data_IF_317147181510
#
_entry.id   IF_317147181510
#
_cell.length_a   1.000
_cell.length_b   1.000
_cell.length_c   1.000
_cell.angle_alpha   90.00
_cell.angle_beta   90.00
_cell.angle_gamma   90.00
#
_symmetry.space_group_name_H-M   'P 1'
#
loop_
_entity.id
_entity.type
_entity.pdbx_description
1 polymer ?
#
# COMPACT_ATOMS: atom_id res chain seq x y z
N UNK A 1 -20.39 21.07 11.58
CA UNK A 1 -19.47 21.09 10.81
C UNK A 1 -18.34 22.52 11.51
N UNK A 2 -17.87 22.67 12.13
CA UNK A 2 -17.25 23.85 12.58
C UNK A 2 -16.27 24.75 11.70
N UNK A 3 -16.23 24.77 11.08
CA UNK A 3 -15.28 25.49 9.73
C UNK A 3 -16.87 26.21 8.77
N UNK A 4 -16.62 27.37 8.03
CA UNK A 4 -17.30 28.55 7.20
C UNK A 4 -16.46 28.00 6.12
N UNK A 5 -17.18 27.22 4.92
CA UNK A 5 -16.63 27.03 3.35
C UNK A 5 -15.66 28.42 2.90
N UNK A 6 -16.54 29.75 2.95
CA UNK A 6 -15.82 30.40 2.67
C UNK A 6 -15.09 31.55 2.91
N UNK A 7 -14.19 30.66 4.13
CA UNK A 7 -12.83 31.13 4.61
C UNK A 7 -12.32 30.00 4.54
N UNK A 8 -11.66 29.12 3.17
CA UNK A 8 -10.80 27.92 2.99
C UNK A 8 -10.21 28.47 1.78
N UNK A 9 -9.22 29.41 2.43
CA UNK A 9 -7.95 29.83 1.00
C UNK A 9 -7.48 28.66 0.46
N UNK A 10 -6.97 27.72 1.01
CA UNK A 10 -6.03 26.59 0.49
C UNK A 10 -6.44 24.87 1.37
N UNK A 11 -6.50 23.89 0.38
CA UNK A 11 -7.12 22.81 0.85
C UNK A 11 -5.59 22.00 0.57
N UNK A 12 -4.77 21.03 1.48
CA UNK A 12 -4.30 20.56 1.12
C UNK A 12 -4.11 19.04 1.58
N UNK A 13 -4.23 18.52 -0.04
CA UNK A 13 -4.79 17.35 -0.18
C UNK A 13 -3.74 16.59 0.22
N UNK A 14 -3.22 15.30 0.88
CA UNK A 14 -2.15 14.43 0.69
C UNK A 14 -2.19 13.62 -0.22
N UNK A 15 -1.42 12.93 -0.60
CA UNK A 15 -0.74 12.58 -2.18
C UNK A 15 -1.33 10.96 -2.05
N UNK A 16 -0.92 10.22 -1.36
CA UNK A 16 -1.82 8.75 -0.74
C UNK A 16 -3.13 8.63 -0.50
N UNK A 17 -4.04 8.15 -1.60
CA UNK A 17 -5.05 7.95 -1.05
C UNK A 17 -6.55 9.10 -1.76
N UNK A 18 -6.04 10.22 -1.73
CA UNK A 18 -6.83 11.18 -2.07
C UNK A 18 -6.92 11.59 -3.85
N UNK A 19 -5.72 11.49 -4.56
CA UNK A 19 -5.99 11.86 -5.82
C UNK A 19 -4.93 10.44 -6.83
N UNK A 20 -3.83 9.81 -6.15
CA UNK A 20 -3.63 8.59 -7.18
C UNK A 20 -4.25 7.72 -6.28
N UNK A 21 -4.95 6.45 -7.48
CA UNK A 21 -5.12 4.57 -6.80
C UNK A 21 -3.81 3.81 -6.67
N UNK A 22 -2.93 4.80 -5.43
CA UNK A 22 -1.49 3.89 -5.26
C UNK A 22 -2.23 2.33 -4.77
N UNK A 23 -2.96 2.60 -3.63
CA UNK A 23 -3.58 1.84 -2.74
C UNK A 23 -4.33 -0.03 -3.71
N UNK A 24 -4.37 0.33 -4.87
CA UNK A 24 -4.47 -0.64 -6.00
C UNK A 24 -3.83 -1.12 -6.33
N UNK A 25 -2.73 -0.06 -6.51
CA UNK A 25 -1.45 -0.57 -6.84
C UNK A 25 -0.49 -1.33 -5.78
N UNK A 26 -0.21 -0.98 -4.84
CA UNK A 26 0.15 -1.21 -3.58
C UNK A 26 -0.57 -2.91 -3.24
N UNK A 27 -1.61 -3.20 -3.14
CA UNK A 27 -2.70 -4.48 -2.91
C UNK A 27 -2.13 -5.22 -3.93
N UNK A 28 -2.32 -5.04 -5.31
CA UNK A 28 -2.28 -5.94 -6.31
C UNK A 28 -0.38 -6.21 -6.49
N UNK A 29 0.25 -5.38 -6.55
CA UNK A 29 1.51 -6.10 -6.22
C UNK A 29 1.88 -6.43 -5.18
N UNK A 30 1.55 -6.66 -4.25
CA UNK A 30 1.70 -7.33 -2.85
C UNK A 30 1.32 -8.44 -2.90
N UNK A 31 -0.26 -8.99 -3.32
CA UNK A 31 -0.46 -10.08 -3.85
C UNK A 31 0.48 -10.97 -4.75
N UNK A 32 0.69 -10.34 -6.19
CA UNK A 32 1.18 -10.77 -6.69
C UNK A 32 2.72 -11.19 -6.63
N UNK A 33 3.69 -10.97 -5.90
CA UNK A 33 4.79 -10.69 -5.56
C UNK A 33 5.03 -11.99 -4.40
N UNK A 34 3.86 -11.73 -3.57
CA UNK A 34 3.40 -12.89 -2.49
C UNK A 34 3.28 -14.58 -3.20
N UNK A 35 2.38 -14.98 -4.48
CA UNK A 35 2.14 -15.68 -5.10
C UNK A 35 3.38 -16.17 -5.80
N UNK A 36 4.09 -15.02 -5.90
CA UNK A 36 5.59 -15.84 -7.19
C UNK A 36 6.81 -16.33 -5.69
N UNK A 37 6.38 -16.04 -4.94
CA UNK A 37 7.29 -16.69 -4.04
C UNK A 37 6.79 -17.72 -3.49
N UNK A 38 5.48 -17.99 -3.74
CA UNK A 38 5.08 -19.22 -3.21
C UNK A 38 3.85 -19.13 -2.19
N UNK A 39 3.61 -18.15 -0.99
CA UNK A 39 3.04 -17.87 -0.37
C UNK A 39 1.79 -16.98 -0.73
N UNK A 40 0.85 -17.22 -0.30
CA UNK A 40 -0.77 -16.46 -0.15
C UNK A 40 -0.61 -15.18 1.13
N UNK A 41 -0.56 -14.22 1.05
CA UNK A 41 -1.27 -13.00 1.81
C UNK A 41 -2.74 -13.26 2.13
N UNK A 42 -3.26 -13.40 2.92
CA UNK A 42 -4.64 -13.09 3.24
C UNK A 42 -5.51 -11.80 3.56
N UNK A 43 -6.60 -11.86 2.35
CA UNK A 43 -6.88 -10.42 2.03
C UNK A 43 -7.31 -9.30 3.57
N UNK A 44 -7.41 -10.07 4.77
CA UNK A 44 -7.68 -9.66 6.03
C UNK A 44 -6.22 -9.19 6.64
N UNK A 45 -4.90 -10.22 6.64
CA UNK A 45 -3.39 -9.14 6.48
C UNK A 45 -2.96 -8.61 6.29
N UNK A 46 -3.64 -8.19 4.67
CA UNK A 46 -3.47 -6.84 3.82
C UNK A 46 -4.03 -6.04 4.64
N UNK A 47 -5.27 -5.90 4.81
CA UNK A 47 -6.06 -4.89 5.39
C UNK A 47 -5.92 -4.47 6.79
N UNK A 48 -4.88 -5.34 7.72
CA UNK A 48 -4.78 -5.53 8.96
C UNK A 48 -3.14 -4.38 8.81
N UNK A 49 -2.52 -4.59 7.48
CA UNK A 49 -1.58 -3.90 8.00
C UNK A 49 -1.78 -1.86 7.03
N UNK A 50 -2.88 -2.13 6.72
CA UNK A 50 -2.90 -0.20 6.23
C UNK A 50 -3.03 0.57 7.30
N UNK A 51 -2.54 1.61 7.69
CA UNK A 51 -2.33 2.51 8.58
C UNK A 51 -1.29 2.52 9.05
N UNK A 52 -1.03 1.35 9.36
CA UNK A 52 0.91 0.70 10.32
C UNK A 52 1.87 1.14 9.48
N UNK A 53 2.95 1.69 10.51
CA UNK A 53 3.88 1.75 9.77
C UNK A 53 4.71 0.72 9.26
N UNK A 54 5.64 0.81 8.69
CA UNK A 54 6.35 -0.08 7.43
C UNK A 54 6.75 -0.86 8.68
N UNK A 55 7.35 -0.79 10.01
CA UNK A 55 8.19 -1.72 10.90
C UNK A 55 7.10 -2.55 11.92
N UNK A 56 5.81 -1.79 11.78
CA UNK A 56 4.55 -2.82 12.43
C UNK A 56 4.09 -3.88 11.55
N UNK A 57 4.05 -2.98 10.41
CA UNK A 57 3.29 -4.17 8.74
C UNK A 57 4.43 -5.23 8.95
N UNK A 58 5.42 -5.18 9.05
CA UNK A 58 6.36 -6.18 8.87
C UNK A 58 6.20 -7.15 10.16
N UNK A 59 6.22 -6.56 11.35
CA UNK A 59 6.37 -7.99 12.29
C UNK A 59 4.97 -8.78 11.98
N UNK A 60 3.73 -7.51 12.09
CA UNK A 60 2.37 -8.61 11.61
C UNK A 60 2.42 -9.83 10.45
N UNK A 61 3.04 -9.35 9.50
CA UNK A 61 3.24 -10.01 8.38
C UNK A 61 4.07 -11.59 8.44
N UNK A 62 4.67 -11.12 9.78
CA UNK A 62 5.79 -12.24 10.01
C UNK A 62 5.49 -12.96 10.95
N UNK A 63 4.15 -12.37 11.50
CA UNK A 63 3.89 -13.20 12.83
C UNK A 63 2.73 -14.04 12.03
N UNK A 64 2.15 -13.56 10.95
CA UNK A 64 0.91 -14.11 10.50
C UNK A 64 1.74 -15.66 9.26
N UNK A 65 2.30 -15.47 8.38
CA UNK A 65 2.99 -15.94 7.29
C UNK A 65 4.36 -16.80 7.90
N UNK A 66 4.62 -16.65 9.13
CA UNK A 66 5.49 -17.39 10.26
C UNK A 66 7.10 -16.81 9.06
N UNK A 67 8.00 -17.23 9.87
CA UNK A 67 9.57 -16.98 9.75
C UNK A 67 10.19 -17.59 8.51
N UNK A 68 9.26 -18.68 8.03
CA UNK A 68 9.67 -18.72 6.49
C UNK A 68 9.29 -17.94 5.11
N UNK A 69 8.18 -17.14 5.84
CA UNK A 69 8.02 -15.71 4.79
C UNK A 69 9.64 -15.13 4.18
N UNK A 70 10.24 -14.87 3.17
CA UNK A 70 11.05 -14.39 2.61
C UNK A 70 11.17 -12.96 2.63
N UNK A 71 10.64 -12.16 3.78
CA UNK A 71 9.84 -10.83 3.79
C UNK A 71 11.09 -9.88 3.17
N UNK A 72 12.28 -9.86 2.79
CA UNK A 72 13.15 -8.50 2.26
C UNK A 72 13.07 -8.86 1.33
N UNK A 73 12.86 -10.38 0.74
CA UNK A 73 13.38 -10.55 -0.42
C UNK A 73 11.87 -9.86 -1.16
N UNK A 74 10.66 -10.46 -0.43
CA UNK A 74 9.40 -9.54 -0.81
C UNK A 74 9.05 -8.28 -1.17
N UNK A 75 9.62 -7.75 0.10
CA UNK A 75 9.61 -6.11 0.12
C UNK A 75 10.86 -5.26 -1.19
N UNK A 76 11.62 -6.02 -1.13
CA UNK A 76 12.60 -5.53 -2.45
C UNK A 76 11.90 -5.50 -3.92
N UNK A 77 11.47 -6.81 -4.18
CA UNK A 77 10.77 -6.97 -5.14
C UNK A 77 9.39 -6.40 -5.72
N UNK A 78 8.76 -6.37 -4.56
CA UNK A 78 7.46 -5.30 -4.26
C UNK A 78 7.42 -3.89 -4.38
N UNK A 79 8.51 -3.12 -3.69
CA UNK A 79 8.71 -1.95 -3.87
C UNK A 79 9.48 -1.35 -5.37
N UNK A 80 10.02 -2.03 -6.02
CA UNK A 80 10.73 -2.16 -7.32
C UNK A 80 9.36 -1.88 -8.45
N UNK A 81 8.24 -2.70 -8.05
CA UNK A 81 6.98 -3.00 -9.03
C UNK A 81 6.46 -1.64 -8.96
N UNK A 82 5.71 -1.26 -7.70
CA UNK A 82 5.15 -0.04 -7.02
C UNK A 82 5.95 0.81 -7.80
N UNK A 83 7.03 1.34 -7.76
CA UNK A 83 8.04 2.36 -8.24
C UNK A 83 8.24 2.69 -9.57
N UNK A 84 8.76 1.11 -10.68
CA UNK A 84 8.06 1.06 -11.83
C UNK A 84 6.67 1.48 -12.65
N UNK A 85 5.66 1.07 -11.51
CA UNK A 85 4.29 1.06 -12.30
C UNK A 85 4.19 2.71 -11.87
N UNK A 86 4.68 3.15 -10.93
CA UNK A 86 4.38 4.68 -10.36
C UNK A 86 5.05 5.72 -11.65
N UNK A 87 5.79 5.26 -11.99
CA UNK A 87 6.72 6.12 -13.17
C UNK A 87 6.22 6.18 -14.36
N UNK A 88 5.49 4.90 -14.79
CA UNK A 88 5.26 4.40 -16.16
C UNK A 88 3.67 5.08 -15.98
N UNK A 89 2.59 5.36 -15.18
CA UNK A 89 1.35 5.88 -15.25
C UNK A 89 0.60 5.65 -13.88
N UNK A 90 0.47 6.55 -13.47
CA UNK A 90 -0.35 6.14 -12.35
C UNK A 90 -1.69 6.17 -12.35
N UNK A 91 -2.74 5.79 -12.45
CA UNK A 91 -4.65 5.69 -12.48
C UNK A 91 -4.85 6.72 -11.44
N UNK A 92 -5.01 7.48 -12.49
CA UNK A 92 -5.87 8.90 -11.61
C UNK A 92 -7.11 7.92 -10.64
N UNK A 93 -7.88 8.77 -10.02
CA UNK A 93 -9.24 8.12 -9.34
C UNK A 93 -10.16 8.83 -9.88
N UNK A 94 -11.09 8.20 -10.80
CA UNK A 94 -12.43 8.92 -11.08
C UNK A 94 -12.70 9.81 -9.54
N UNK A 95 -13.03 11.49 -10.06
CA UNK A 95 -13.79 12.37 -8.79
C UNK A 95 -14.76 12.21 -8.75
#
# INVERSE_FOLDING_TARGET
MPFDPEQIHAVVFDMDGVLLDSETLYRKFAFQTARELGFTIPEKLHLATIGLTGSAGEELIRAELGEHFPYEEFDHIWRGRVAAAMMAHVPLKPG
#
